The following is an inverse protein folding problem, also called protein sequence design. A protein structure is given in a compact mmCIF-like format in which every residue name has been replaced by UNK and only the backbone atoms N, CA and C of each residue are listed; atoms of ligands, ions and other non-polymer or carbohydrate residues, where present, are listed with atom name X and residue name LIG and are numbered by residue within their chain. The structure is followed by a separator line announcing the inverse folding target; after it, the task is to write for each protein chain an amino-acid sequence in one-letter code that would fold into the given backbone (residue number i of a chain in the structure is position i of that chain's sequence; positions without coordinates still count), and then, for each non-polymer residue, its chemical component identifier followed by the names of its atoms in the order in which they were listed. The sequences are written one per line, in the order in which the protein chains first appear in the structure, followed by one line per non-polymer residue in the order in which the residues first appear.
data_IF_253226546686
#
_entry.id   IF_253226546686
#
_cell.length_a   1.000
_cell.length_b   1.000
_cell.length_c   1.000
_cell.angle_alpha   90.00
_cell.angle_beta   90.00
_cell.angle_gamma   90.00
#
_symmetry.space_group_name_H-M   'P 1'
#
loop_
_entity.id
_entity.type
_entity.pdbx_description
1 polymer ?
#
# COMPACT_ATOMS: atom_id res chain seq x y z
N UNK A 1 14.01 -9.72 -3.83
CA UNK A 1 12.95 -9.57 -1.86
C UNK A 1 13.19 -10.56 -0.89
N UNK A 2 12.83 -11.74 -1.15
CA UNK A 2 12.93 -12.87 -0.27
C UNK A 2 14.46 -13.32 0.64
N UNK A 3 15.31 -13.06 -0.43
CA UNK A 3 16.74 -13.82 -0.45
C UNK A 3 17.56 -12.72 0.72
N UNK A 4 17.14 -10.82 0.10
CA UNK A 4 17.78 -10.02 0.84
C UNK A 4 16.71 -9.88 2.14
N UNK A 5 15.42 -10.15 2.39
CA UNK A 5 14.92 -10.12 3.59
C UNK A 5 15.03 -11.09 4.71
N UNK A 6 15.58 -12.84 4.08
CA UNK A 6 16.03 -13.55 5.30
C UNK A 6 17.22 -13.31 5.21
N UNK A 7 18.59 -13.18 4.21
CA UNK A 7 19.81 -12.15 5.02
C UNK A 7 20.01 -11.35 6.18
N UNK A 8 19.15 -10.27 5.49
CA UNK A 8 18.76 -8.57 6.95
C UNK A 8 18.56 -9.43 8.88
N UNK A 9 17.81 -10.43 8.30
CA UNK A 9 17.36 -11.49 9.83
C UNK A 9 18.37 -11.56 9.93
N UNK A 10 19.49 -12.22 9.61
CA UNK A 10 20.82 -12.98 10.28
C UNK A 10 21.99 -11.91 10.75
N UNK A 11 21.46 -10.85 10.53
CA UNK A 11 21.98 -9.26 10.81
C UNK A 11 21.61 -8.25 11.93
N UNK A 12 20.26 -8.92 12.26
CA UNK A 12 19.08 -8.09 13.41
C UNK A 12 19.21 -6.43 12.07
N UNK A 13 19.09 -6.38 11.07
CA UNK A 13 19.33 -5.19 10.31
C UNK A 13 17.08 -5.71 10.16
N UNK A 14 16.14 -4.50 9.87
CA UNK A 14 14.79 -4.36 9.51
C UNK A 14 15.25 -3.82 7.96
N UNK A 15 14.86 -4.30 6.93
CA UNK A 15 14.63 -4.40 5.74
C UNK A 15 12.91 -3.54 5.73
N UNK A 16 13.00 -2.01 4.84
CA UNK A 16 12.36 -1.67 4.29
C UNK A 16 11.81 -1.80 2.76
N UNK A 17 10.46 -2.31 2.20
CA UNK A 17 10.29 -2.42 1.21
C UNK A 17 9.00 -1.46 1.22
N UNK A 18 8.63 -1.00 -0.37
CA UNK A 18 8.01 -0.20 -0.94
C UNK A 18 7.54 -1.28 -2.06
N UNK A 19 6.45 -1.11 -2.08
CA UNK A 19 5.43 -2.07 -2.83
C UNK A 19 4.68 -0.98 -3.99
N UNK A 20 4.11 -0.76 -4.91
CA UNK A 20 3.43 -0.22 -5.32
C UNK A 20 2.71 -1.04 -6.50
N UNK A 21 1.17 -1.36 -5.88
CA UNK A 21 0.00 -2.02 -6.14
C UNK A 21 -1.00 -1.51 -7.20
N UNK A 22 -1.44 -2.27 -8.19
CA UNK A 22 -2.97 -2.09 -9.29
C UNK A 22 -2.18 -0.99 -9.91
N UNK A 23 -1.15 -2.12 -10.76
CA UNK A 23 -0.59 -1.06 -12.38
C UNK A 23 -1.96 -1.31 -13.48
N UNK A 24 -2.26 -0.45 -14.53
CA UNK A 24 -2.88 -0.85 -15.46
C UNK A 24 -2.26 -2.45 -15.85
N UNK A 25 -3.46 -3.20 -16.04
CA UNK A 25 -3.41 -4.23 -17.17
C UNK A 25 -4.39 -4.17 -18.54
N UNK A 26 -4.10 -5.09 -19.29
CA UNK A 26 -5.18 -6.03 -20.48
C UNK A 26 -6.66 -5.61 -20.12
N UNK A 27 -6.95 -6.17 -19.16
CA UNK A 27 -8.19 -6.61 -18.62
C UNK A 27 -8.47 -6.09 -17.20
N UNK A 28 -9.61 -6.24 -16.55
CA UNK A 28 -9.99 -5.58 -15.01
C UNK A 28 -9.38 -7.24 -13.91
N UNK A 29 -9.55 -8.09 -14.72
CA UNK A 29 -9.23 -9.51 -13.99
C UNK A 29 -7.94 -9.77 -13.89
N UNK A 30 -6.84 -9.07 -14.89
CA UNK A 30 -5.55 -9.21 -14.80
C UNK A 30 -4.83 -8.37 -13.54
N UNK A 31 -5.69 -7.36 -13.54
CA UNK A 31 -5.60 -6.17 -12.67
C UNK A 31 -6.16 -6.51 -11.01
N UNK A 32 -7.12 -7.22 -11.14
CA UNK A 32 -7.14 -8.10 -10.04
C UNK A 32 -6.30 -9.31 -9.44
N UNK A 33 -5.98 -9.82 -10.29
CA UNK A 33 -4.59 -10.97 -10.36
C UNK A 33 -3.66 -10.59 -9.67
N UNK A 34 -3.36 -9.15 -10.23
CA UNK A 34 -1.35 -8.78 -10.18
C UNK A 34 -1.93 -8.31 -8.30
N UNK A 35 -2.88 -7.47 -8.03
CA UNK A 35 -3.10 -7.07 -6.78
C UNK A 35 -3.19 -8.29 -5.84
N UNK A 36 -3.69 -9.51 -6.12
CA UNK A 36 -3.53 -10.49 -5.02
C UNK A 36 -2.34 -11.43 -5.39
N UNK A 37 -1.67 -11.16 -6.22
CA UNK A 37 -0.15 -11.85 -6.18
C UNK A 37 0.96 -10.65 -5.39
N UNK A 38 0.51 -9.49 -5.61
CA UNK A 38 1.44 -8.83 -4.83
C UNK A 38 1.03 -8.73 -3.31
N UNK A 39 -0.23 -8.86 -2.97
CA UNK A 39 -0.36 -9.36 -1.14
C UNK A 39 0.06 -10.72 -1.17
N UNK A 40 0.09 -11.59 -2.06
CA UNK A 40 0.55 -13.24 -1.21
C UNK A 40 2.06 -13.45 -1.16
N UNK A 41 2.44 -12.43 -1.91
CA UNK A 41 4.41 -11.60 -2.14
C UNK A 41 4.68 -11.51 -1.05
N UNK A 42 3.98 -10.09 -0.38
CA UNK A 42 4.10 -9.35 0.60
C UNK A 42 4.17 -10.47 1.93
N UNK A 43 2.97 -11.15 1.90
CA UNK A 43 2.91 -11.99 3.23
C UNK A 43 3.95 -13.34 3.18
N UNK A 44 4.47 -13.90 1.99
CA UNK A 44 5.81 -14.29 1.98
C UNK A 44 6.98 -13.90 2.53
N UNK A 45 6.88 -12.45 1.98
CA UNK A 45 8.07 -11.76 2.87
C UNK A 45 7.95 -11.65 4.65
N UNK A 46 6.69 -11.07 5.12
CA UNK A 46 6.42 -11.20 6.47
C UNK A 46 6.53 -12.55 7.16
N UNK A 47 6.32 -13.77 6.41
CA UNK A 47 6.86 -14.73 7.09
C UNK A 47 8.28 -14.99 7.17
N UNK A 48 9.01 -14.95 6.08
CA UNK A 48 10.46 -14.83 6.09
C UNK A 48 10.96 -13.96 7.09
N UNK A 49 10.66 -12.95 6.90
CA UNK A 49 11.13 -11.92 8.09
C UNK A 49 9.97 -10.89 8.60
N UNK A 50 8.65 -10.93 9.82
CA UNK A 50 8.19 -10.54 10.11
C UNK A 50 8.38 -9.13 10.64
N UNK A 51 9.99 -8.67 10.93
CA UNK A 51 10.01 -7.31 11.20
C UNK A 51 10.09 -6.45 10.01
N UNK A 52 10.20 -6.74 8.57
CA UNK A 52 10.19 -6.35 7.50
C UNK A 52 9.22 -5.49 7.84
N UNK A 53 9.41 -3.81 7.28
CA UNK A 53 9.09 -3.12 7.27
C UNK A 53 7.94 -2.56 5.54
N UNK A 54 6.70 -3.13 5.39
CA UNK A 54 5.79 -3.19 4.38
C UNK A 54 5.54 -1.16 4.04
N UNK A 55 6.05 -0.80 3.16
CA UNK A 55 5.33 0.30 2.65
C UNK A 55 4.40 0.07 1.41
N UNK A 56 3.18 0.67 1.43
CA UNK A 56 2.72 0.05 0.26
C UNK A 56 1.57 1.53 -0.60
N UNK A 57 1.52 1.83 -2.14
CA UNK A 57 1.36 2.91 -2.39
C UNK A 57 0.59 1.86 -3.69
N UNK A 58 -0.35 2.89 -4.22
CA UNK A 58 -1.54 2.65 -4.81
C UNK A 58 -0.86 3.53 -6.57
N UNK A 59 -0.51 2.71 -7.38
CA UNK A 59 0.04 3.52 -8.65
C UNK A 59 -0.22 4.52 -9.30
N UNK A 60 -0.11 5.61 -9.04
CA UNK A 60 -0.08 6.99 -9.50
C UNK A 60 0.67 7.31 -11.00
N UNK A 61 -0.06 7.20 -11.98
CA UNK A 61 0.67 7.38 -13.22
C UNK A 61 1.28 9.05 -13.32
N UNK A 62 2.49 8.72 -13.63
CA UNK A 62 3.62 10.27 -14.32
C UNK A 62 4.19 10.30 -15.87
N UNK A 63 3.61 11.25 -16.08
CA UNK A 63 4.00 11.97 -17.13
C UNK A 63 5.46 11.35 -18.35
N UNK A 64 6.14 10.49 -18.14
CA UNK A 64 7.23 9.78 -19.06
C UNK A 64 7.29 9.37 -20.20
N UNK A 65 6.97 10.26 -20.94
CA UNK A 65 6.90 9.85 -22.45
C UNK A 65 7.91 8.74 -23.15
N UNK A 66 7.46 8.35 -23.76
CA UNK A 66 7.96 7.17 -24.44
C UNK A 66 8.61 5.70 -23.64
N UNK A 67 8.17 5.96 -22.07
CA UNK A 67 8.37 4.73 -21.64
C UNK A 67 6.84 3.80 -21.65
N UNK A 68 7.05 2.20 -21.43
CA UNK A 68 6.14 1.48 -22.02
C UNK A 68 4.70 1.76 -20.74
N UNK A 69 5.14 1.96 -19.39
CA UNK A 69 4.02 2.31 -18.63
C UNK A 69 3.10 3.57 -18.94
N UNK A 70 3.88 4.30 -19.40
CA UNK A 70 2.90 5.50 -19.96
C UNK A 70 1.95 5.39 -21.43
N UNK A 71 2.90 4.21 -22.09
CA UNK A 71 1.60 4.00 -23.31
C UNK A 71 0.66 3.31 -22.62
N UNK A 72 0.83 1.90 -21.98
CA UNK A 72 -0.43 1.53 -20.91
C UNK A 72 -1.22 2.36 -20.29
N UNK A 73 -0.72 3.09 -19.67
CA UNK A 73 -1.69 3.88 -19.48
C UNK A 73 -2.31 4.98 -19.90
N UNK A 74 -2.42 5.18 -20.96
CA UNK A 74 -2.73 6.14 -21.94
C UNK A 74 -4.22 5.18 -23.02
N UNK A 75 -3.33 3.40 -23.02
CA UNK A 75 -4.42 2.53 -23.71
C UNK A 75 -5.45 2.00 -22.59
N UNK A 76 -5.37 2.23 -21.20
CA UNK A 76 -6.53 2.30 -20.49
C UNK A 76 -7.25 3.62 -20.15
N UNK A 77 -6.95 4.53 -21.05
CA UNK A 77 -8.05 5.71 -21.12
C UNK A 77 -7.59 6.60 -20.13
N UNK A 78 -6.82 7.05 -20.10
CA UNK A 78 -6.60 8.00 -18.98
C UNK A 78 -5.39 9.05 -20.08
N UNK A 79 -5.67 9.83 -19.67
CA UNK A 79 -5.23 11.25 -20.33
C UNK A 79 -4.47 12.28 -19.19
N UNK A 80 -3.56 12.39 -19.57
CA UNK A 80 -2.48 13.34 -19.04
C UNK A 80 -2.72 15.17 -19.78
N UNK A 81 -2.37 15.68 -18.81
CA UNK A 81 -2.54 17.58 -19.40
C UNK A 81 -2.04 17.61 -20.31
N UNK A 82 -1.95 17.91 -21.01
CA UNK A 82 -1.42 18.66 -22.79
C UNK A 82 -0.97 20.31 -22.50
N UNK A 83 -1.49 21.14 -22.01
CA UNK A 83 -1.59 21.79 -21.73
C UNK A 83 -0.34 22.60 -20.15
N UNK A 84 -0.18 24.02 -19.59
CA UNK A 84 0.35 24.08 -18.55
C UNK A 84 -0.60 24.73 -17.80
N UNK A 85 -2.20 25.17 -18.27
CA UNK A 85 -2.86 25.34 -17.41
C UNK A 85 -3.93 24.34 -16.92
N UNK A 86 -4.27 23.43 -17.77
CA UNK A 86 -4.71 22.25 -17.09
C UNK A 86 -3.80 21.30 -15.78
N UNK A 87 -2.49 21.43 -15.99
CA UNK A 87 -2.09 21.07 -15.09
C UNK A 87 -2.64 21.72 -13.28
N UNK A 88 -2.82 22.91 -13.29
CA UNK A 88 -3.31 23.66 -12.42
C UNK A 88 -4.77 23.39 -12.23
N UNK A 89 -5.65 22.23 -13.02
CA UNK A 89 -6.96 22.59 -13.04
C UNK A 89 -7.35 21.46 -11.70
N UNK A 90 -8.68 22.09 -10.77
CA UNK A 90 -9.30 21.56 -9.91
C UNK A 90 -8.91 19.92 -9.63
N UNK A 91 -9.46 18.93 -10.75
CA UNK A 91 -9.19 17.77 -11.25
C UNK A 91 -8.01 17.09 -11.41
N UNK A 92 -7.19 17.97 -11.91
CA UNK A 92 -5.66 17.48 -11.88
C UNK A 92 -5.33 17.89 -10.19
N UNK A 93 -5.51 18.76 -9.66
CA UNK A 93 -4.79 19.02 -8.50
C UNK A 93 -5.41 17.79 -7.54
N UNK A 94 -6.97 17.55 -7.34
CA UNK A 94 -7.54 16.41 -6.76
C UNK A 94 -6.54 14.77 -7.06
N UNK A 95 -6.13 14.96 -8.22
CA UNK A 95 -5.15 13.78 -8.34
C UNK A 95 -4.28 13.60 -7.98
N UNK A 96 -3.42 14.69 -7.62
CA UNK A 96 -2.09 14.83 -7.75
C UNK A 96 -1.93 14.52 -6.03
N UNK A 97 -3.07 15.28 -5.48
CA UNK A 97 -3.18 15.10 -3.57
C UNK A 97 -3.57 13.99 -3.44
N UNK A 98 -3.89 13.13 -4.32
CA UNK A 98 -4.05 11.81 -4.04
C UNK A 98 -6.02 11.62 -3.59
N UNK A 99 -6.82 12.82 -3.98
CA UNK A 99 -7.59 12.71 -2.84
C UNK A 99 -8.89 11.82 -4.20
N UNK A 100 -8.53 11.75 -5.22
CA UNK A 100 -9.69 11.22 -6.25
C UNK A 100 -8.30 10.62 -7.06
N UNK A 101 -8.22 9.30 -6.73
CA UNK A 101 -7.00 8.66 -7.98
C UNK A 101 -8.06 8.58 -9.53
N UNK A 102 -7.74 9.28 -10.32
CA UNK A 102 -8.30 8.90 -11.70
C UNK A 102 -7.67 7.79 -11.98
N UNK A 103 -7.70 6.90 -11.73
CA UNK A 103 -7.06 5.18 -12.44
C UNK A 103 -8.42 4.74 -13.09
N UNK A 104 -8.27 4.84 -14.29
CA UNK A 104 -9.52 4.10 -15.01
C UNK A 104 -9.71 2.41 -14.93
N UNK A 105 -8.55 1.79 -14.73
CA UNK A 105 -8.31 0.03 -14.48
C UNK A 105 -8.71 -0.08 -13.64
N UNK A 106 -8.68 0.70 -12.19
CA UNK A 106 -9.02 0.35 -11.08
C UNK A 106 -10.42 0.53 -10.51
N UNK A 107 -11.09 0.00 -10.16
CA UNK A 107 -12.26 -0.26 -9.91
C UNK A 107 -12.16 -0.23 -7.88
N UNK A 108 -13.21 0.53 -7.35
CA UNK A 108 -13.15 1.11 -5.85
C UNK A 108 -12.96 -0.62 -5.07
N UNK A 109 -13.64 -1.52 -5.71
CA UNK A 109 -13.29 -2.63 -4.96
C UNK A 109 -11.74 -3.35 -4.87
N UNK A 110 -11.50 -2.87 -5.83
CA UNK A 110 -9.82 -2.97 -5.58
C UNK A 110 -8.82 -2.32 -5.20
N UNK A 111 -9.25 -0.85 -4.89
CA UNK A 111 -8.51 0.51 -4.13
C UNK A 111 -8.72 -0.13 -2.95
N UNK A 112 -10.47 -0.42 -2.42
CA UNK A 112 -10.53 -1.14 -0.84
C UNK A 112 -9.89 -2.44 -0.61
N UNK A 113 -9.53 -3.09 -1.87
CA UNK A 113 -8.98 -4.61 -1.11
C UNK A 113 -7.24 -4.04 -1.11
N UNK A 114 -6.68 -3.20 -1.87
CA UNK A 114 -5.45 -2.87 -1.15
C UNK A 114 -5.01 -2.29 -0.38
N UNK A 115 -6.26 -1.06 0.10
CA UNK A 115 -6.15 -0.28 1.40
C UNK A 115 -6.61 -1.25 2.44
N UNK A 116 -7.81 -1.93 2.27
CA UNK A 116 -8.10 -2.78 3.42
C UNK A 116 -6.85 -4.02 4.00
N UNK A 117 -5.70 -4.05 2.55
CA UNK A 117 -4.81 -5.17 2.86
C UNK A 117 -3.67 -4.64 4.10
N UNK A 118 -3.72 -3.26 3.80
CA UNK A 118 -2.75 -2.38 4.03
C UNK A 118 -2.91 -1.90 5.83
N UNK A 119 -4.42 -1.84 5.82
CA UNK A 119 -4.58 -1.65 7.49
C UNK A 119 -4.58 -3.12 8.22
N UNK A 120 -4.82 -4.28 7.80
CA UNK A 120 -4.94 -5.27 8.27
C UNK A 120 -3.56 -5.63 8.57
N UNK A 121 -2.99 -5.63 7.51
CA UNK A 121 -1.16 -5.89 7.35
C UNK A 121 -0.77 -4.89 8.91
N UNK A 122 -1.09 -3.48 8.93
CA UNK A 122 -0.05 -2.53 10.01
C UNK A 122 -0.74 -2.74 11.15
N UNK A 123 -1.92 -3.37 11.58
CA UNK A 123 -2.56 -4.07 12.62
C UNK A 123 -1.37 -5.10 12.87
N UNK A 124 -1.84 -6.48 11.99
CA UNK A 124 -1.28 -7.61 11.94
C UNK A 124 0.40 -7.53 12.44
N UNK A 125 1.34 -6.36 11.84
CA UNK A 125 2.82 -6.09 12.21
C UNK A 125 2.64 -4.96 12.08
N UNK A 126 2.37 -4.01 13.54
CA UNK A 126 2.66 -3.08 14.19
C UNK A 126 4.07 -2.50 13.49
N UNK A 127 4.08 -1.39 12.93
CA UNK A 127 5.26 -0.55 12.80
C UNK A 127 6.32 -0.73 13.88
N UNK A 128 7.50 -0.81 13.60
CA UNK A 128 8.61 -0.24 14.61
C UNK A 128 9.08 0.96 15.11
N UNK A 129 8.36 2.09 13.49
CA UNK A 129 8.60 3.59 13.92
C UNK A 129 7.60 4.49 15.05
N UNK A 130 6.54 3.12 15.18
CA UNK A 130 5.87 3.78 16.36
C UNK A 130 6.28 3.44 17.62
N UNK A 131 6.70 4.54 18.32
CA UNK A 131 7.47 4.57 19.74
C UNK A 131 6.46 4.59 20.70
N UNK A 132 5.17 5.37 20.22
CA UNK A 132 3.98 5.76 20.82
C UNK A 132 3.26 3.99 21.56
N UNK A 133 3.00 3.11 20.47
CA UNK A 133 2.47 1.87 20.62
C UNK A 133 2.86 0.97 21.55
N UNK A 134 2.08 0.86 22.68
CA UNK A 134 2.81 -0.05 23.65
C UNK A 134 2.82 -1.52 23.37
N UNK A 135 3.83 -2.57 23.90
CA UNK A 135 3.32 -4.03 23.55
C UNK A 135 1.99 -4.15 23.76
N UNK A 136 1.19 -4.17 25.20
CA UNK A 136 -0.24 -4.13 25.03
C UNK A 136 -1.08 -4.32 23.87
N UNK A 137 -0.90 -2.74 23.60
CA UNK A 137 -1.03 -1.77 22.17
C UNK A 137 -1.16 -3.30 21.13
N UNK A 138 -0.01 -3.71 20.56
CA UNK A 138 0.59 -4.33 19.57
C UNK A 138 -0.34 -5.52 19.75
N UNK A 139 -0.25 -6.24 20.61
CA UNK A 139 -0.85 -7.31 20.62
C UNK A 139 -2.10 -7.57 20.67
N UNK A 140 -2.96 -6.34 21.09
CA UNK A 140 -4.60 -6.03 21.03
C UNK A 140 -4.51 -6.20 19.20
N UNK A 141 -3.82 -5.54 18.33
CA UNK A 141 -4.22 -5.18 17.24
C UNK A 141 -3.95 -6.44 16.56
N UNK A 142 -2.65 -7.70 16.93
CA UNK A 142 -2.13 -8.42 16.41
C UNK A 142 -3.45 -9.63 16.32
N UNK A 143 -4.10 -9.49 17.54
CA UNK A 143 -4.92 -10.48 17.78
C UNK A 143 -6.18 -10.34 16.92
N UNK A 144 -6.98 -9.17 16.98
CA UNK A 144 -8.02 -8.61 16.23
C UNK A 144 -7.83 -8.88 14.93
N UNK A 145 -6.63 -8.70 14.30
CA UNK A 145 -6.32 -8.68 12.81
C UNK A 145 -5.66 -10.46 12.38
N UNK A 146 -5.70 -11.09 13.45
CA UNK A 146 -4.82 -12.14 13.23
C UNK A 146 -6.16 -13.15 11.94
N UNK A 147 -7.05 -12.95 12.39
CA UNK A 147 -8.28 -13.70 11.51
C UNK A 147 -8.48 -13.39 10.03
N UNK A 148 -8.11 -11.88 10.19
CA UNK A 148 -8.46 -11.21 8.80
C UNK A 148 -7.23 -11.82 7.88
N UNK A 149 -5.93 -11.41 8.13
CA UNK A 149 -4.85 -11.39 7.69
C UNK A 149 -4.52 -12.78 7.41
N UNK A 150 -4.35 -14.25 8.03
CA UNK A 150 -4.87 -15.69 7.71
C UNK A 150 -5.85 -15.89 6.43
N UNK A 151 -6.94 -15.56 6.77
CA UNK A 151 -8.43 -15.71 5.48
C UNK A 151 -8.14 -14.22 4.89
N UNK A 152 -7.55 -13.82 4.41
CA UNK A 152 -7.62 -12.85 3.17
C UNK A 152 -8.90 -11.96 3.37
N UNK A 153 -9.36 -11.68 4.54
CA UNK A 153 -10.05 -10.75 4.91
C UNK A 153 -9.98 -9.47 4.65
N UNK A 154 -9.93 -8.53 4.15
CA UNK A 154 -9.20 -7.08 4.00
C UNK A 154 -10.57 -5.92 3.43
N UNK A 155 -11.45 -6.60 3.53
CA UNK A 155 -12.95 -5.71 3.44
C UNK A 155 -13.19 -5.31 4.34
N UNK A 156 -13.38 -3.97 4.44
CA UNK A 156 -13.87 -3.11 5.59
C UNK A 156 -13.26 -3.39 6.72
N UNK A 157 -12.25 -3.29 7.03
CA UNK A 157 -11.78 -3.33 8.43
C UNK A 157 -12.25 -3.04 9.46
N UNK A 158 -13.22 -1.95 9.51
CA UNK A 158 -13.33 -0.78 10.34
C UNK A 158 -12.98 -0.86 11.71
N UNK A 159 -13.14 -2.06 12.79
CA UNK A 159 -12.82 -1.82 13.82
C UNK A 159 -11.27 -1.86 13.81
N UNK A 160 -10.48 -2.53 13.07
CA UNK A 160 -8.91 -2.06 13.12
C UNK A 160 -8.55 -0.26 12.35
N UNK A 161 -9.22 -0.06 11.62
CA UNK A 161 -9.02 1.69 11.12
C UNK A 161 -9.36 2.56 12.85
N UNK A 162 -10.56 2.14 13.30
CA UNK A 162 -10.95 2.81 14.26
C UNK A 162 -10.08 2.56 15.75
N UNK A 163 -9.17 1.43 15.48
CA UNK A 163 -8.31 1.55 16.72
C UNK A 163 -7.10 2.26 16.29
N UNK A 164 -6.53 2.20 15.59
CA UNK A 164 -5.65 2.84 14.57
C UNK A 164 -6.02 4.29 15.14
N UNK A 165 -6.78 4.68 14.14
CA UNK A 165 -7.63 6.40 14.82
C UNK A 165 -7.56 6.55 16.16
N UNK A 166 -8.01 5.88 16.86
CA UNK A 166 -8.16 6.25 18.33
C UNK A 166 -6.59 6.19 18.47
N UNK A 167 -5.64 5.28 18.41
CA UNK A 167 -4.51 5.62 19.14
C UNK A 167 -3.60 6.29 18.24
N UNK A 168 -4.11 6.69 17.48
CA UNK A 168 -2.96 7.64 16.29
C UNK A 168 -1.61 7.37 16.06
N UNK A 169 -2.28 5.87 15.35
CA UNK A 169 -1.48 4.98 14.88
C UNK A 169 0.06 5.67 13.77
N UNK A 170 1.33 5.78 14.01
CA UNK A 170 1.94 6.35 13.37
C UNK A 170 1.89 5.33 11.72
N UNK A 171 2.07 5.83 10.78
CA UNK A 171 2.44 5.91 9.82
C UNK A 171 3.60 5.85 8.99
N UNK A 172 4.74 5.29 8.77
CA UNK A 172 5.82 5.56 8.41
C UNK A 172 5.58 6.42 6.80
N UNK A 173 4.87 5.89 5.99
CA UNK A 173 4.78 6.25 4.67
C UNK A 173 4.06 8.12 4.73
N UNK A 174 3.40 8.34 6.02
CA UNK A 174 2.95 9.81 6.06
C UNK A 174 4.39 10.53 7.15
N UNK A 175 4.51 10.14 8.13
CA UNK A 175 4.95 10.39 9.20
C UNK A 175 6.85 10.64 9.60
N UNK A 176 6.90 9.55 8.21
CA UNK A 176 8.85 9.44 8.09
C UNK A 176 9.42 8.96 9.01
N UNK A 177 10.66 8.32 9.24
CA UNK A 177 11.34 8.34 10.56
C UNK A 177 11.74 9.62 11.30
N UNK A 178 11.44 9.22 12.60
CA UNK A 178 11.68 10.43 13.88
C UNK A 178 13.20 10.60 13.23
N UNK A 179 13.85 12.00 12.86
CA UNK A 179 14.89 12.07 13.42
C UNK A 179 15.57 12.58 14.42
N UNK A 180 16.04 11.81 15.31
CA UNK A 180 16.85 12.17 16.61
C UNK A 180 18.03 13.95 16.39
#
# INVERSE_FOLDING_TARGET
MKRFAERMKKFDIIPEYSFVLGFPAESAEKVEEQIENDIAYIKQIKEINSSTEIIIYVYSPVPVEGSAMYEMVKKSGFHFPEKLENWLSPEWQNFDLRKNPLTPWLTPKMIDRILGFEAVLNAQYPTVSDFRLSPIKKKILRTISSFRYRKNIFFRPYEIKALQRLWKYRQPEIEGFVME
#
